data_IF_792025415486
#
_entry.id   IF_792025415486
#
_cell.length_a   1.000
_cell.length_b   1.000
_cell.length_c   1.000
_cell.angle_alpha   90.00
_cell.angle_beta   90.00
_cell.angle_gamma   90.00
#
_symmetry.space_group_name_H-M   'P 1'
#
loop_
_entity.id
_entity.type
_entity.pdbx_description
1 polymer ?
#
# COMPACT_ATOMS: atom_id res chain seq x y z
N UNK A 1 14.93 20.98 18.08
CA UNK A 1 13.48 21.61 17.42
C UNK A 1 13.82 20.67 15.88
N UNK A 2 13.03 20.26 15.49
CA UNK A 2 12.93 20.06 14.09
C UNK A 2 12.95 18.06 13.73
N UNK A 3 13.47 17.51 15.37
CA UNK A 3 13.62 15.91 15.24
C UNK A 3 12.05 15.50 15.93
N UNK A 4 11.81 14.09 15.57
CA UNK A 4 10.89 13.03 15.88
C UNK A 4 10.71 13.45 17.71
N UNK A 5 9.37 13.69 18.02
CA UNK A 5 9.56 13.55 19.36
C UNK A 5 8.90 12.13 19.87
N UNK A 6 9.61 11.64 20.56
CA UNK A 6 9.38 10.08 21.62
C UNK A 6 8.69 10.26 22.42
N UNK A 7 7.45 9.41 23.20
CA UNK A 7 6.82 9.13 24.03
C UNK A 7 7.59 8.08 24.79
N UNK A 8 7.51 8.82 26.74
CA UNK A 8 8.21 8.67 27.18
C UNK A 8 6.92 7.72 27.85
N UNK A 9 6.92 6.29 27.89
CA UNK A 9 5.72 5.17 27.79
C UNK A 9 5.62 4.87 29.51
N UNK A 10 7.07 4.68 29.77
CA UNK A 10 6.78 3.91 31.58
C UNK A 10 7.05 5.60 32.35
N UNK A 11 7.40 6.93 31.98
CA UNK A 11 6.96 8.07 32.72
C UNK A 11 8.44 8.03 33.70
N UNK A 12 9.49 7.60 33.34
CA UNK A 12 10.86 7.59 33.89
C UNK A 12 11.77 9.19 34.17
N UNK A 13 10.89 10.01 32.78
CA UNK A 13 11.85 11.11 32.10
C UNK A 13 13.37 11.24 30.76
N UNK A 14 12.85 9.42 30.82
CA UNK A 14 14.17 9.57 30.23
C UNK A 14 13.66 8.00 28.92
N UNK A 15 14.30 8.40 27.62
CA UNK A 15 13.47 7.52 26.58
C UNK A 15 14.71 6.48 26.19
N UNK A 16 14.60 5.09 26.58
CA UNK A 16 15.32 3.90 26.37
C UNK A 16 14.51 2.90 25.85
N UNK A 17 14.97 1.90 25.91
CA UNK A 17 14.28 0.66 25.73
C UNK A 17 13.14 0.01 26.25
N UNK A 18 13.07 0.50 26.98
CA UNK A 18 12.07 0.21 28.21
C UNK A 18 10.78 0.90 27.79
N UNK A 19 10.65 1.76 26.52
CA UNK A 19 9.73 2.47 26.37
C UNK A 19 9.26 2.09 24.98
N UNK A 20 9.80 0.99 24.16
CA UNK A 20 9.12 -0.07 23.57
C UNK A 20 7.94 -0.27 23.20
N UNK A 21 6.63 -0.22 22.76
CA UNK A 21 5.56 -0.48 22.62
C UNK A 21 4.87 -1.10 21.45
N UNK A 22 3.97 -1.74 21.56
CA UNK A 22 3.12 -2.23 20.05
C UNK A 22 2.91 -1.11 19.37
N UNK A 23 3.20 -0.51 18.38
CA UNK A 23 2.72 0.55 17.43
C UNK A 23 1.56 0.06 16.47
N UNK A 24 1.33 -1.45 16.49
CA UNK A 24 0.44 -1.53 15.40
C UNK A 24 0.06 -3.12 15.32
N UNK A 25 -0.72 -3.62 14.76
CA UNK A 25 -1.23 -5.01 14.28
C UNK A 25 -1.39 -5.44 12.98
N UNK A 26 -0.51 -6.14 12.67
CA UNK A 26 -0.11 -6.69 11.38
C UNK A 26 -1.37 -7.27 10.71
N UNK A 27 -2.41 -7.91 12.08
CA UNK A 27 -3.39 -9.04 11.24
C UNK A 27 -4.55 -7.96 11.16
N UNK A 28 -5.41 -8.22 9.91
CA UNK A 28 -6.98 -7.67 9.65
C UNK A 28 -7.79 -8.45 10.36
N UNK A 29 -8.27 -7.57 10.32
CA UNK A 29 -9.92 -7.61 11.18
C UNK A 29 -10.89 -8.64 10.48
N UNK A 30 -10.83 -8.39 8.95
CA UNK A 30 -11.42 -9.35 8.25
C UNK A 30 -11.04 -9.49 6.87
N UNK A 31 -10.94 -10.55 6.00
CA UNK A 31 -10.94 -10.40 4.62
C UNK A 31 -11.81 -11.31 4.01
N UNK A 32 -11.96 -11.31 2.73
CA UNK A 32 -13.44 -11.65 2.07
C UNK A 32 -12.98 -11.72 0.58
N UNK A 33 -14.06 -12.30 -0.10
CA UNK A 33 -14.08 -11.37 -1.71
C UNK A 33 -15.14 -11.57 -2.10
N UNK A 34 -15.75 -11.80 -3.31
CA UNK A 34 -16.96 -11.92 -3.45
C UNK A 34 -17.14 -12.16 -5.36
N UNK A 35 -17.24 -12.69 -6.05
CA UNK A 35 -17.85 -12.80 -7.55
C UNK A 35 -18.77 -13.46 -8.16
N UNK A 36 -18.80 -12.59 -9.45
CA UNK A 36 -19.97 -12.32 -9.58
C UNK A 36 -20.18 -13.10 -11.27
N UNK A 37 -21.33 -13.60 -11.83
CA UNK A 37 -21.09 -14.78 -12.81
C UNK A 37 -22.72 -14.31 -13.53
N UNK A 38 -22.77 -13.59 -14.75
CA UNK A 38 -23.87 -13.11 -15.60
C UNK A 38 -23.38 -13.91 -16.95
N UNK A 39 -24.74 -14.32 -17.72
CA UNK A 39 -24.66 -14.99 -18.78
C UNK A 39 -25.82 -14.64 -19.62
N UNK A 40 -26.31 -14.14 -20.30
CA UNK A 40 -27.42 -13.44 -21.05
C UNK A 40 -27.37 -13.70 -22.80
N UNK A 41 -27.98 -14.52 -23.19
CA UNK A 41 -28.12 -14.72 -24.72
C UNK A 41 -26.84 -14.16 -25.50
N UNK A 42 -26.08 -15.19 -25.01
CA UNK A 42 -24.74 -15.46 -25.69
C UNK A 42 -23.58 -14.22 -25.07
N UNK A 43 -23.71 -13.26 -24.17
CA UNK A 43 -23.05 -12.42 -23.43
C UNK A 43 -22.53 -13.23 -22.13
N UNK A 44 -21.22 -12.97 -22.14
CA UNK A 44 -21.17 -13.46 -20.59
C UNK A 44 -19.88 -12.63 -19.59
N UNK A 45 -20.47 -11.95 -18.46
CA UNK A 45 -19.72 -11.34 -17.62
C UNK A 45 -19.37 -11.72 -16.42
N UNK A 46 -18.01 -11.84 -15.96
CA UNK A 46 -17.59 -12.34 -14.58
C UNK A 46 -17.08 -10.84 -13.96
N UNK A 47 -17.46 -10.67 -12.83
CA UNK A 47 -16.38 -10.00 -12.08
C UNK A 47 -15.77 -11.08 -10.64
N UNK A 48 -14.59 -10.37 -10.42
CA UNK A 48 -14.02 -10.79 -8.79
C UNK A 48 -13.64 -9.85 -7.99
N UNK A 49 -13.70 -9.64 -7.10
CA UNK A 49 -13.30 -8.87 -6.06
C UNK A 49 -12.65 -9.30 -4.87
N UNK A 50 -11.81 -8.76 -4.19
CA UNK A 50 -11.00 -9.16 -2.69
C UNK A 50 -10.91 -7.96 -2.05
N UNK A 51 -11.01 -8.04 -0.94
CA UNK A 51 -11.14 -7.21 0.47
C UNK A 51 -10.38 -7.33 1.41
N UNK A 52 -9.93 -6.62 2.03
CA UNK A 52 -9.13 -6.48 3.54
C UNK A 52 -9.30 -5.23 4.30
N UNK A 53 -9.96 -5.44 5.63
CA UNK A 53 -10.03 -4.40 6.04
C UNK A 53 -9.36 -4.68 7.66
N UNK A 54 -9.04 -3.86 8.00
CA UNK A 54 -7.98 -3.59 9.60
C UNK A 54 -6.44 -4.01 9.04
N UNK A 55 -6.19 -3.93 10.28
CA UNK A 55 -4.58 -4.34 10.13
C UNK A 55 -3.55 -3.52 9.71
N UNK A 56 -2.66 -3.26 9.77
CA UNK A 56 -1.12 -1.97 9.89
C UNK A 56 -0.02 -3.03 8.74
N UNK A 57 0.43 -2.07 8.40
CA UNK A 57 1.99 -2.07 7.52
C UNK A 57 3.13 -1.25 7.94
N UNK A 58 4.27 -1.39 8.28
CA UNK A 58 4.93 -0.31 7.65
C UNK A 58 5.21 -0.34 6.92
N UNK A 59 5.34 1.14 6.27
CA UNK A 59 5.80 1.48 5.15
C UNK A 59 7.17 1.79 4.86
N UNK A 60 8.19 0.76 4.57
CA UNK A 60 9.32 0.93 4.46
C UNK A 60 9.90 1.67 3.57
N UNK A 61 8.75 1.98 2.13
CA UNK A 61 9.46 2.61 0.96
C UNK A 61 9.71 4.47 1.78
N UNK A 62 8.30 4.96 2.38
CA UNK A 62 8.60 5.55 3.37
C UNK A 62 10.17 5.68 4.32
N UNK A 63 10.29 5.05 4.79
CA UNK A 63 11.33 5.06 5.68
C UNK A 63 12.74 5.09 5.15
N UNK A 64 12.44 4.58 3.93
CA UNK A 64 14.02 4.57 3.29
C UNK A 64 14.05 5.61 2.34
N UNK A 65 12.88 6.49 2.03
CA UNK A 65 12.84 7.63 0.81
C UNK A 65 12.68 8.98 1.65
N UNK A 66 12.29 8.96 2.72
CA UNK A 66 12.34 10.29 3.97
C UNK A 66 13.35 9.82 4.44
N UNK A 67 14.23 8.85 4.55
CA UNK A 67 15.92 9.09 4.96
C UNK A 67 16.71 10.27 4.58
N UNK A 68 17.29 11.23 5.20
CA UNK A 68 18.09 12.28 4.88
C UNK A 68 19.92 12.07 4.69
N UNK A 69 19.72 10.70 5.26
CA UNK A 69 20.98 10.56 4.90
C UNK A 69 21.98 9.70 3.88
N UNK A 70 22.87 9.96 3.98
CA UNK A 70 23.66 9.50 2.69
C UNK A 70 23.33 10.03 1.45
N UNK A 71 23.62 9.33 0.11
CA UNK A 71 23.59 9.55 -1.10
C UNK A 71 22.62 8.85 -1.85
N UNK A 72 21.28 8.74 -1.23
CA UNK A 72 20.16 7.96 -1.55
C UNK A 72 19.57 8.78 -2.51
N UNK A 73 18.36 8.28 -3.45
CA UNK A 73 16.86 9.07 -3.59
C UNK A 73 16.13 9.21 -2.88
N UNK A 74 15.43 10.18 -2.95
CA UNK A 74 14.36 10.57 -1.85
C UNK A 74 13.44 11.12 -2.17
N UNK A 75 12.42 11.14 -1.82
CA UNK A 75 11.18 11.95 -2.14
C UNK A 75 11.15 13.88 -2.26
N UNK A 76 10.39 14.12 -3.00
CA UNK A 76 10.38 15.63 -3.45
C UNK A 76 9.92 15.88 -2.65
N UNK A 77 9.05 15.76 -1.45
CA UNK A 77 8.24 16.38 -0.20
C UNK A 77 9.72 16.59 0.52
N UNK A 78 10.63 15.98 0.97
CA UNK A 78 11.84 15.99 1.96
C UNK A 78 12.57 17.43 1.88
N UNK A 79 12.54 17.98 0.42
CA UNK A 79 12.47 19.40 0.12
C UNK A 79 11.47 20.54 1.28
N UNK A 80 10.70 20.17 1.54
CA UNK A 80 9.34 21.15 2.61
C UNK A 80 10.04 20.70 3.92
N UNK A 81 11.13 20.18 4.53
CA UNK A 81 11.56 19.33 5.80
C UNK A 81 12.16 20.75 6.56
N UNK A 82 12.20 20.41 8.14
CA UNK A 82 12.11 21.64 8.89
C UNK A 82 13.68 21.38 8.62
N UNK A 83 13.98 23.05 8.60
CA UNK A 83 15.41 24.01 8.16
C UNK A 83 15.77 24.61 9.23
N UNK A 84 14.72 25.46 10.03
CA UNK A 84 14.80 25.91 11.11
C UNK A 84 13.22 27.09 12.11
N UNK A 85 13.25 27.32 12.66
CA UNK A 85 12.05 28.03 13.43
C UNK A 85 11.45 29.08 12.68
N UNK A 86 12.26 29.85 11.91
CA UNK A 86 12.17 30.69 10.70
C UNK A 86 11.45 29.74 9.37
N UNK A 87 11.61 28.42 8.98
CA UNK A 87 11.51 27.79 8.22
C UNK A 87 11.06 26.52 8.76
N UNK A 88 9.91 26.71 9.21
CA UNK A 88 9.73 25.14 9.87
C UNK A 88 9.17 24.08 9.11
N UNK A 89 9.32 24.15 7.68
CA UNK A 89 8.32 23.10 6.86
C UNK A 89 7.34 22.80 6.86
N UNK A 90 6.90 21.93 6.05
CA UNK A 90 5.74 21.45 6.03
C UNK A 90 5.60 19.99 6.53
N UNK A 91 4.39 18.86 6.30
CA UNK A 91 4.29 18.21 6.38
C UNK A 91 4.88 17.00 7.93
N UNK A 92 5.26 17.75 8.52
CA UNK A 92 6.16 16.79 9.53
C UNK A 92 6.94 16.30 9.08
N UNK A 93 8.30 16.73 8.00
CA UNK A 93 9.33 16.02 7.57
C UNK A 93 10.59 16.41 8.57
N UNK A 94 11.09 15.34 9.68
CA UNK A 94 12.19 16.06 9.82
C UNK A 94 13.27 16.64 9.60
N UNK A 95 14.03 16.80 10.30
CA UNK A 95 15.79 17.65 9.96
C UNK A 95 16.41 16.62 9.52
N UNK A 96 17.05 17.46 8.34
CA UNK A 96 18.36 16.30 7.75
C UNK A 96 19.08 16.17 8.87
N UNK A 97 19.74 14.98 8.91
CA UNK A 97 20.90 15.22 9.88
C UNK A 97 22.11 14.34 9.41
N UNK A 98 22.95 14.58 9.57
CA UNK A 98 24.36 14.36 9.09
C UNK A 98 24.84 12.93 9.78
N UNK A 99 24.59 13.26 11.24
CA UNK A 99 25.14 12.47 12.39
C UNK A 99 23.90 11.21 12.42
N UNK A 100 23.92 10.17 12.03
CA UNK A 100 23.14 8.59 12.24
C UNK A 100 22.50 8.56 13.82
N UNK A 101 23.88 8.83 14.51
CA UNK A 101 23.37 8.36 16.10
C UNK A 101 22.19 9.33 16.45
N UNK A 102 21.95 10.20 15.78
CA UNK A 102 21.27 11.74 16.29
C UNK A 102 19.85 11.48 14.98
N UNK A 103 19.58 11.23 14.37
CA UNK A 103 18.94 10.85 13.09
C UNK A 103 17.79 10.05 13.76
N UNK A 104 16.45 10.88 13.99
CA UNK A 104 15.68 9.50 14.75
C UNK A 104 15.04 9.08 13.33
N UNK A 105 14.91 9.67 12.30
CA UNK A 105 14.22 9.34 11.24
C UNK A 105 14.34 7.31 10.76
N UNK A 106 15.94 7.27 10.88
CA UNK A 106 15.93 6.35 11.10
C UNK A 106 15.50 5.04 11.92
N UNK A 107 14.80 5.09 13.10
CA UNK A 107 13.94 4.74 13.80
C UNK A 107 13.07 3.79 13.38
N UNK A 108 12.56 3.15 13.42
CA UNK A 108 11.03 2.57 13.34
C UNK A 108 10.09 3.09 14.28
N UNK A 109 9.34 3.63 13.58
CA UNK A 109 7.76 4.19 14.59
C UNK A 109 6.73 4.25 14.11
N UNK A 110 5.46 4.65 14.82
CA UNK A 110 4.21 4.87 14.53
C UNK A 110 4.03 5.52 13.22
N UNK A 111 5.41 6.53 13.25
CA UNK A 111 4.88 7.51 11.62
C UNK A 111 5.47 6.67 10.40
N UNK A 112 5.81 5.79 10.35
CA UNK A 112 6.00 4.84 9.36
C UNK A 112 4.55 3.77 8.97
N UNK A 113 4.15 3.74 10.09
CA UNK A 113 2.61 2.55 9.95
C UNK A 113 1.55 2.87 9.38
N UNK A 114 1.27 2.70 8.21
CA UNK A 114 0.21 2.76 7.61
C UNK A 114 -1.20 1.71 7.75
N UNK A 115 -2.75 1.89 7.26
CA UNK A 115 -3.62 1.32 7.63
C UNK A 115 -3.13 0.72 5.91
N UNK A 116 -3.37 -1.07 5.85
CA UNK A 116 -3.41 -2.01 4.65
C UNK A 116 -4.39 -1.97 4.44
N UNK A 117 -5.79 -1.68 4.66
CA UNK A 117 -6.81 -1.78 4.56
C UNK A 117 -7.39 -1.62 2.99
N UNK A 118 -7.62 -2.78 2.32
CA UNK A 118 -8.06 -2.44 0.37
C UNK A 118 -9.20 -2.78 0.24
N UNK A 119 -9.62 -2.50 -1.21
CA UNK A 119 -10.76 -3.19 -1.69
C UNK A 119 -10.34 -2.99 -3.52
N UNK A 120 -9.98 -4.30 -4.06
CA UNK A 120 -9.79 -4.64 -5.11
C UNK A 120 -10.26 -5.79 -5.75
N UNK A 121 -10.36 -5.25 -7.16
CA UNK A 121 -11.12 -5.88 -8.46
C UNK A 121 -9.93 -6.37 -8.65
N UNK A 122 -10.09 -8.02 -8.56
CA UNK A 122 -9.10 -8.55 -9.23
C UNK A 122 -9.07 -9.40 -10.28
N UNK A 123 -10.36 -9.75 -11.05
CA UNK A 123 -10.61 -9.59 -12.32
C UNK A 123 -11.88 -9.29 -12.97
N UNK A 124 -12.35 -8.74 -14.35
CA UNK A 124 -13.46 -8.40 -14.79
C UNK A 124 -13.22 -9.34 -16.30
N UNK A 125 -13.98 -9.97 -16.88
CA UNK A 125 -14.14 -10.70 -17.84
C UNK A 125 -15.19 -10.08 -18.28
N UNK A 126 -15.42 -9.49 -19.74
CA UNK A 126 -17.06 -9.93 -20.66
C UNK A 126 -16.14 -10.09 -21.84
N UNK A 127 -17.03 -11.46 -21.99
CA UNK A 127 -17.15 -12.67 -23.00
C UNK A 127 -18.60 -11.98 -24.28
N UNK A 128 -18.81 -13.07 -25.44
CA UNK A 128 -19.60 -12.90 -26.46
C UNK A 128 -19.13 -13.75 -27.24
N UNK A 129 -20.55 -14.42 -27.25
CA UNK A 129 -20.37 -15.53 -27.90
C UNK A 129 -21.22 -14.99 -28.99
N UNK A 130 -20.47 -15.58 -30.17
CA UNK A 130 -21.13 -15.40 -31.53
C UNK A 130 -22.69 -16.19 -31.84
N UNK A 131 -23.96 -16.04 -32.52
CA UNK A 131 -24.46 -16.68 -32.86
C UNK A 131 -24.39 -17.47 -34.24
N UNK A 132 -24.75 -18.98 -33.92
CA UNK A 132 -24.77 -19.97 -34.63
C UNK A 132 -25.02 -19.65 -36.28
N UNK A 133 -26.14 -18.83 -36.25
CA UNK A 133 -26.39 -18.68 -38.11
C UNK A 133 -25.11 -17.93 -38.52
N UNK A 134 -24.29 -16.97 -37.37
CA UNK A 134 -23.37 -15.86 -38.12
C UNK A 134 -22.34 -17.08 -38.59
N UNK A 135 -22.00 -18.02 -37.51
CA UNK A 135 -20.94 -19.12 -37.74
C UNK A 135 -20.67 -20.33 -38.60
N UNK A 136 -22.24 -20.41 -38.95
CA UNK A 136 -22.47 -21.55 -40.16
C UNK A 136 -21.92 -21.05 -41.22
N UNK A 137 -22.11 -19.68 -41.85
CA UNK A 137 -21.39 -19.09 -43.11
C UNK A 137 -20.03 -18.71 -42.91
N UNK A 138 -19.15 -19.09 -42.53
CA UNK A 138 -17.81 -19.40 -41.98
C UNK A 138 -17.19 -20.59 -41.63
N UNK A 139 -18.14 -21.92 -41.95
CA UNK A 139 -17.95 -23.02 -41.54
C UNK A 139 -17.15 -23.41 -40.04
N UNK A 140 -17.28 -22.41 -39.40
CA UNK A 140 -16.67 -22.23 -37.98
C UNK A 140 -17.46 -23.03 -36.91
N UNK A 141 -17.34 -24.04 -36.30
CA UNK A 141 -18.26 -24.38 -35.31
C UNK A 141 -18.84 -23.41 -34.03
N UNK A 142 -17.99 -22.95 -33.37
CA UNK A 142 -18.07 -21.60 -32.41
C UNK A 142 -17.07 -20.45 -32.23
N UNK A 143 -17.39 -19.05 -32.46
CA UNK A 143 -16.47 -17.99 -31.83
C UNK A 143 -16.65 -17.62 -30.94
N UNK A 144 -16.04 -17.22 -29.46
CA UNK A 144 -16.28 -16.78 -28.78
C UNK A 144 -14.94 -15.27 -28.76
N UNK A 145 -15.90 -13.83 -28.57
CA UNK A 145 -15.04 -12.89 -28.28
C UNK A 145 -14.84 -12.34 -27.19
N UNK A 146 -13.64 -12.08 -26.27
CA UNK A 146 -14.14 -11.86 -24.90
C UNK A 146 -12.58 -10.47 -24.53
N UNK A 147 -13.03 -9.70 -23.54
CA UNK A 147 -12.25 -8.91 -23.11
C UNK A 147 -11.93 -9.24 -21.33
N UNK A 148 -10.57 -9.14 -21.25
CA UNK A 148 -10.33 -9.79 -20.00
C UNK A 148 -9.37 -8.63 -19.22
N UNK A 149 -9.64 -8.50 -17.97
CA UNK A 149 -8.95 -7.53 -16.96
C UNK A 149 -8.67 -7.90 -16.08
N UNK A 150 -7.31 -8.04 -15.46
CA UNK A 150 -6.34 -8.42 -13.95
C UNK A 150 -6.01 -7.43 -13.37
N UNK A 151 -6.31 -7.38 -11.94
CA UNK A 151 -6.40 -6.24 -11.13
C UNK A 151 -6.14 -4.64 -11.69
N UNK A 152 -7.59 -4.33 -12.14
CA UNK A 152 -7.73 -3.33 -13.00
C UNK A 152 -7.76 -2.09 -12.01
N UNK A 153 -8.09 -1.76 -10.47
CA UNK A 153 -7.69 -1.07 -9.38
C UNK A 153 -7.52 -1.70 -8.25
N UNK A 154 -7.15 -0.83 -7.01
CA UNK A 154 -6.90 -1.30 -6.02
C UNK A 154 -7.43 0.22 -4.93
N UNK A 155 -8.31 0.34 -4.35
CA UNK A 155 -8.72 1.25 -3.44
C UNK A 155 -7.72 0.88 -2.05
N UNK A 156 -7.19 1.95 -1.76
CA UNK A 156 -6.52 1.44 -0.71
C UNK A 156 -5.91 2.64 0.11
N UNK A 157 -5.99 3.01 1.54
CA UNK A 157 -5.21 4.43 1.88
C UNK A 157 -3.77 3.78 2.31
N UNK A 158 -3.16 3.05 1.95
CA UNK A 158 -1.76 3.15 1.85
C UNK A 158 -1.30 3.32 0.74
N UNK A 159 0.20 4.17 1.12
CA UNK A 159 0.58 5.13 0.13
C UNK A 159 1.53 4.21 -0.49
N UNK A 160 2.03 3.06 0.05
CA UNK A 160 2.99 2.31 -1.31
C UNK A 160 2.48 1.54 -1.94
N UNK A 161 3.29 0.81 -2.85
CA UNK A 161 2.79 -0.19 -4.18
C UNK A 161 1.74 -1.25 -4.07
N UNK A 162 1.78 -1.96 -2.69
CA UNK A 162 0.78 -3.08 -2.49
C UNK A 162 0.70 -3.15 -0.84
N UNK A 163 -0.53 -3.20 -0.33
CA UNK A 163 -0.92 -3.42 0.95
C UNK A 163 -0.71 -4.66 1.73
N UNK A 164 -1.05 -5.84 0.33
CA UNK A 164 -0.66 -6.96 0.48
C UNK A 164 0.69 -7.44 1.05
N UNK A 165 1.79 -6.81 0.64
CA UNK A 165 3.15 -7.25 0.75
C UNK A 165 3.33 -7.08 2.79
N UNK A 166 3.52 -8.84 3.06
CA UNK A 166 4.01 -8.94 3.99
C UNK A 166 5.23 -8.54 4.34
N UNK A 167 5.89 -8.49 5.68
CA UNK A 167 6.91 -7.99 5.64
C UNK A 167 7.56 -9.44 5.36
N UNK A 168 7.29 -10.73 5.62
CA UNK A 168 8.36 -11.50 5.30
C UNK A 168 8.12 -11.93 3.67
N UNK A 169 7.28 -11.61 2.83
CA UNK A 169 7.84 -11.37 1.29
C UNK A 169 8.77 -10.24 0.73
N UNK A 170 9.24 -9.28 1.48
CA UNK A 170 10.09 -8.91 1.30
C UNK A 170 11.70 -9.10 1.93
N UNK A 171 11.72 -9.87 2.22
CA UNK A 171 13.07 -10.97 2.27
C UNK A 171 13.47 -12.03 1.52
N UNK A 172 12.97 -12.18 0.03
CA UNK A 172 12.89 -12.97 -0.35
C UNK A 172 13.09 -12.23 -2.14
N UNK A 173 13.74 -10.53 -2.18
CA UNK A 173 13.55 -10.01 -3.18
C UNK A 173 15.45 -9.71 -3.10
#
# INVERSE_FOLDING_TARGET
YGNAIWEDVNGDGLITTDDKTIIGDAYPDFTGGFSTNLSWKGLDFSASFAYSYGGEVINFQDYYLYNMEGSGNQYSIVADRYISDAQPGRNNVPIASRISTTNTSLKLSSYYVEDASFFRCANITLGYTLPKRWMSKLHVSSCRVYFSGDNLFTITPYRGYNPEVSYLSLIHI
#
